data_IF_874401425359
#
_entry.id   IF_874401425359
#
_cell.length_a   1.000
_cell.length_b   1.000
_cell.length_c   1.000
_cell.angle_alpha   90.00
_cell.angle_beta   90.00
_cell.angle_gamma   90.00
#
_symmetry.space_group_name_H-M   'P 1'
#
loop_
_entity.id
_entity.type
_entity.pdbx_description
1 polymer ?
#
# COMPACT_ATOMS: atom_id res chain seq x y z
N UNK A 1 9.60 1.76 14.54
CA UNK A 1 8.07 1.00 14.29
C UNK A 1 7.26 2.14 14.09
N UNK A 2 6.45 2.91 12.80
CA UNK A 2 5.92 3.78 12.89
C UNK A 2 4.72 3.66 14.04
N UNK A 3 4.55 3.72 14.81
CA UNK A 3 2.74 3.65 15.47
C UNK A 3 2.52 4.77 15.49
N UNK A 4 0.87 4.51 15.30
CA UNK A 4 -0.07 5.04 14.96
C UNK A 4 -0.21 6.45 15.80
N UNK A 5 -0.96 7.23 15.43
CA UNK A 5 -1.21 8.36 16.50
C UNK A 5 -0.56 10.40 15.42
N UNK A 6 0.33 10.15 15.02
CA UNK A 6 0.54 11.21 14.09
C UNK A 6 0.27 11.40 12.89
N UNK A 7 -0.42 12.53 12.62
CA UNK A 7 -0.91 12.90 10.83
C UNK A 7 0.39 12.86 10.54
N UNK A 8 0.05 12.21 9.12
CA UNK A 8 0.72 11.51 7.91
C UNK A 8 1.47 12.63 7.40
N UNK A 9 3.05 13.38 7.73
CA UNK A 9 3.67 14.72 7.47
C UNK A 9 4.55 14.24 6.07
N UNK A 10 4.68 15.30 5.17
CA UNK A 10 5.49 15.06 4.00
C UNK A 10 6.81 14.17 4.58
N UNK A 11 7.41 14.46 5.55
CA UNK A 11 8.54 13.91 6.44
C UNK A 11 8.74 12.35 6.84
N UNK A 12 7.86 11.89 6.69
CA UNK A 12 7.17 10.83 7.29
C UNK A 12 7.29 9.80 6.21
N UNK A 13 6.20 9.96 5.38
CA UNK A 13 6.89 9.35 3.88
C UNK A 13 7.85 9.23 3.30
N UNK A 14 8.78 10.55 3.34
CA UNK A 14 10.23 10.79 2.51
C UNK A 14 10.70 9.98 3.64
N UNK A 15 11.21 9.81 4.91
CA UNK A 15 11.70 8.60 5.11
C UNK A 15 11.08 7.15 4.87
N UNK A 16 10.18 7.17 4.54
CA UNK A 16 9.74 5.54 4.04
C UNK A 16 9.73 5.51 2.48
N UNK A 17 9.78 6.49 1.79
CA UNK A 17 10.60 6.26 0.29
C UNK A 17 11.43 5.18 -0.02
N UNK A 18 10.96 4.10 -0.69
CA UNK A 18 11.86 2.97 -1.32
C UNK A 18 12.53 3.61 -2.84
N UNK A 19 13.84 3.39 -3.15
CA UNK A 19 13.99 3.60 -4.27
C UNK A 19 13.36 3.17 -5.45
N UNK A 20 12.87 3.50 -6.27
CA UNK A 20 11.79 2.98 -7.24
C UNK A 20 10.45 3.85 -6.95
N UNK A 21 10.52 3.88 -5.82
CA UNK A 21 8.77 4.09 -4.92
C UNK A 21 8.41 5.63 -4.62
N UNK A 22 8.17 6.56 -5.87
CA UNK A 22 8.01 7.82 -5.39
C UNK A 22 6.39 7.53 -5.09
N UNK A 23 6.62 8.30 -3.57
CA UNK A 23 5.02 8.59 -2.93
C UNK A 23 4.82 10.12 -3.44
N UNK A 24 4.08 10.14 -4.80
CA UNK A 24 3.94 11.85 -5.21
C UNK A 24 3.20 12.45 -4.25
N UNK A 25 3.60 13.81 -4.19
CA UNK A 25 2.61 14.75 -3.34
C UNK A 25 1.41 14.32 -3.47
N UNK A 26 0.46 14.37 -4.30
CA UNK A 26 -0.54 13.89 -5.05
C UNK A 26 -1.04 12.82 -4.28
N UNK A 27 -0.52 11.53 -3.67
CA UNK A 27 -0.73 10.18 -3.12
C UNK A 27 -1.04 10.85 -1.54
N UNK A 28 -0.33 12.14 -1.16
CA UNK A 28 -0.38 12.14 -0.18
C UNK A 28 -1.55 12.99 0.49
N UNK A 29 -1.84 14.15 -0.34
CA UNK A 29 -3.07 15.03 -0.36
C UNK A 29 -4.36 13.86 -1.01
N UNK A 30 -4.33 12.69 -1.84
CA UNK A 30 -5.30 12.17 -2.01
C UNK A 30 -5.75 11.32 -0.18
N UNK A 31 -4.57 10.99 0.57
CA UNK A 31 -4.76 10.65 2.00
C UNK A 31 -5.51 11.70 2.58
N UNK A 32 -4.59 12.88 2.60
CA UNK A 32 -4.94 13.79 3.77
C UNK A 32 -6.62 14.35 3.38
N UNK A 33 -6.72 14.47 2.21
CA UNK A 33 -8.68 14.65 1.85
C UNK A 33 -9.24 13.36 2.33
N UNK A 34 -9.15 12.08 3.08
CA UNK A 34 -9.93 11.24 3.37
C UNK A 34 -10.47 11.20 5.09
N UNK A 35 -11.99 10.78 5.52
CA UNK A 35 -12.11 10.74 6.64
C UNK A 35 -10.38 10.20 7.69
N UNK A 36 -10.45 10.54 8.50
CA UNK A 36 -9.32 10.17 9.46
C UNK A 36 -9.42 8.48 9.88
N UNK A 37 -11.03 7.97 9.82
CA UNK A 37 -10.98 5.99 10.10
C UNK A 37 -10.33 5.49 8.67
N UNK A 38 -10.26 6.28 7.54
CA UNK A 38 -9.46 5.53 6.49
C UNK A 38 -7.95 5.94 6.22
N UNK A 39 -8.10 7.31 6.38
CA UNK A 39 -6.61 7.14 6.35
C UNK A 39 -5.48 6.13 7.11
N UNK A 40 -5.90 5.80 8.21
CA UNK A 40 -4.69 5.10 8.91
C UNK A 40 -4.41 3.64 8.11
N UNK A 41 -5.82 3.14 7.26
CA UNK A 41 -6.03 1.98 6.55
C UNK A 41 -4.64 2.10 5.24
N UNK A 42 -5.01 3.67 4.42
CA UNK A 42 -4.08 3.73 3.06
C UNK A 42 -2.61 3.66 3.62
N UNK A 43 -2.10 4.02 4.89
CA UNK A 43 -0.99 4.80 4.98
C UNK A 43 -0.69 3.21 5.79
N UNK A 44 -1.20 2.81 6.21
CA UNK A 44 -0.66 1.20 6.50
C UNK A 44 -0.36 0.17 5.37
N UNK A 45 -1.27 0.35 4.14
CA UNK A 45 -1.00 -0.65 3.56
C UNK A 45 -0.13 0.07 2.49
N UNK A 46 0.53 1.42 2.07
CA UNK A 46 1.75 1.80 1.89
C UNK A 46 2.56 1.71 2.75
N UNK A 47 3.03 1.49 3.87
CA UNK A 47 4.13 1.27 4.16
C UNK A 47 4.30 -0.24 4.56
N UNK A 48 2.88 -1.03 4.17
CA UNK A 48 3.25 -2.38 3.61
C UNK A 48 3.92 -2.80 2.54
N UNK A 49 3.86 -1.99 1.33
CA UNK A 49 4.04 -1.92 -0.21
C UNK A 49 5.43 -1.38 -0.07
N UNK A 50 5.48 -0.68 0.40
CA UNK A 50 7.05 0.16 0.40
C UNK A 50 8.35 -1.12 1.71
N UNK A 51 7.63 -1.92 2.44
CA UNK A 51 8.20 -2.21 2.95
C UNK A 51 8.72 -3.65 2.31
N UNK A 52 7.85 -4.52 1.56
CA UNK A 52 8.03 -5.25 0.82
C UNK A 52 9.04 -4.90 -0.46
N UNK A 53 8.60 -3.94 -1.05
CA UNK A 53 10.02 -3.09 -2.02
C UNK A 53 11.67 -2.94 -1.93
N UNK A 54 11.23 -2.43 -0.46
CA UNK A 54 13.04 -2.43 0.23
C UNK A 54 13.58 -3.80 0.62
N UNK A 55 12.22 -4.59 0.63
CA UNK A 55 13.09 -6.40 1.37
C UNK A 55 13.63 -7.14 0.21
N UNK A 56 12.59 -7.05 -1.25
CA UNK A 56 13.49 -7.20 -2.40
C UNK A 56 14.37 -6.42 -2.96
N UNK A 57 14.83 -5.04 -2.49
CA UNK A 57 15.96 -4.42 -3.09
C UNK A 57 16.71 -5.24 -2.13
N UNK A 58 17.16 -5.15 -0.89
CA UNK A 58 18.14 -5.91 -0.02
C UNK A 58 18.10 -7.41 -0.37
N UNK A 59 17.37 -8.19 -0.99
CA UNK A 59 17.90 -9.31 -1.14
C UNK A 59 18.80 -9.27 -2.30
N UNK A 60 18.34 -8.69 -3.19
CA UNK A 60 18.95 -8.44 -4.80
C UNK A 60 20.10 -8.35 -4.64
N UNK A 61 20.49 -6.91 -3.60
CA UNK A 61 21.92 -6.39 -3.46
C UNK A 61 23.15 -7.85 -2.44
N UNK A 62 22.19 -8.02 -1.62
CA UNK A 62 22.90 -9.44 -1.20
C UNK A 62 23.46 -10.89 -1.89
N UNK A 63 22.41 -10.87 -3.12
CA UNK A 63 22.61 -11.51 -4.47
C UNK A 63 24.23 -11.43 -4.86
N UNK A 64 23.91 -10.03 -4.91
CA UNK A 64 24.71 -9.27 -5.88
C UNK A 64 26.38 -9.44 -5.24
N UNK A 65 26.22 -9.40 -3.60
CA UNK A 65 27.37 -9.39 -3.10
C UNK A 65 27.81 -10.92 -3.39
N UNK A 66 26.86 -11.76 -2.98
CA UNK A 66 27.37 -13.23 -2.88
C UNK A 66 27.90 -13.67 -4.08
N UNK A 67 27.13 -13.18 -5.30
CA UNK A 67 28.06 -13.97 -6.44
C UNK A 67 29.02 -13.13 -6.57
N UNK A 68 29.28 -11.61 -6.40
CA UNK A 68 31.07 -11.02 -6.77
C UNK A 68 31.70 -11.73 -5.95
N UNK A 69 31.46 -12.32 -3.99
CA UNK A 69 32.45 -13.27 -3.76
C UNK A 69 32.86 -14.14 -3.94
N UNK A 70 31.74 -15.32 -4.36
CA UNK A 70 32.33 -16.16 -5.03
C UNK A 70 32.73 -16.38 -6.52
N UNK A 71 33.12 -15.25 -7.49
CA UNK A 71 33.47 -14.84 -8.29
C UNK A 71 34.86 -14.44 -7.82
N UNK A 72 35.44 -14.53 -6.85
CA UNK A 72 36.88 -13.58 -6.19
C UNK A 72 38.07 -14.52 -6.31
N UNK A 73 38.50 -14.58 -7.12
CA UNK A 73 40.11 -15.62 -7.11
C UNK A 73 40.05 -16.55 -5.91
N UNK A 74 40.36 -16.27 -5.08
CA UNK A 74 41.18 -16.52 -3.65
C UNK A 74 39.85 -17.12 -2.66
N UNK A 75 38.44 -17.04 -3.07
CA UNK A 75 37.45 -17.72 -2.48
C UNK A 75 36.85 -18.75 -3.85
N UNK A 76 37.03 -18.55 -4.78
CA UNK A 76 37.02 -19.79 -6.18
C UNK A 76 37.92 -20.43 -6.30
N UNK A 77 39.03 -20.29 -5.43
CA UNK A 77 40.09 -21.43 -5.64
C UNK A 77 39.63 -22.40 -4.49
N UNK A 78 39.30 -22.15 -3.45
CA UNK A 78 38.46 -23.00 -2.22
C UNK A 78 36.71 -23.88 -2.40
N UNK A 79 36.80 -24.72 -1.74
CA UNK A 79 35.26 -25.22 -1.67
C UNK A 79 34.11 -24.77 -1.41
N UNK A 80 34.31 -23.27 -1.02
CA UNK A 80 33.68 -22.34 0.02
C UNK A 80 32.19 -21.85 -1.34
N UNK A 81 32.67 -21.76 -2.54
CA UNK A 81 32.39 -21.39 -3.72
C UNK A 81 31.51 -22.40 -4.24
N UNK A 82 31.52 -23.42 -4.00
CA UNK A 82 30.44 -24.55 -4.19
C UNK A 82 29.58 -24.89 -2.92
N UNK A 83 30.24 -24.86 -1.95
CA UNK A 83 29.18 -24.75 -0.96
C UNK A 83 28.00 -23.63 -0.96
N UNK A 84 28.47 -22.51 -1.41
CA UNK A 84 27.20 -21.41 -1.57
C UNK A 84 26.65 -21.57 -2.51
N UNK A 85 26.58 -22.23 -3.32
CA UNK A 85 25.39 -22.69 -4.38
C UNK A 85 24.53 -22.63 -4.10
N UNK A 86 23.70 -23.76 -3.21
CA UNK A 86 22.61 -24.20 -3.03
C UNK A 86 21.66 -23.11 -1.82
N UNK A 87 22.87 -22.16 -1.10
CA UNK A 87 22.58 -20.72 -0.57
C UNK A 87 21.76 -19.81 -1.35
N UNK A 88 22.82 -19.73 -2.64
CA UNK A 88 22.25 -18.64 -4.12
C UNK A 88 21.34 -19.29 -4.83
N UNK A 89 21.20 -20.68 -4.61
CA UNK A 89 19.81 -21.07 -5.54
C UNK A 89 18.11 -20.77 -4.35
N UNK A 90 18.64 -20.96 -2.63
CA UNK A 90 17.24 -20.46 -1.97
C UNK A 90 17.07 -19.11 -2.33
N UNK A 91 18.08 -18.39 -2.37
CA UNK A 91 18.02 -16.83 -2.35
C UNK A 91 17.26 -16.15 -3.56
N UNK A 92 17.80 -16.90 -4.44
CA UNK A 92 16.69 -16.49 -5.57
C UNK A 92 15.58 -17.22 -6.05
N UNK A 93 15.27 -18.39 -5.17
CA UNK A 93 13.89 -18.68 -5.40
C UNK A 93 13.29 -17.56 -4.09
N UNK A 94 13.96 -17.31 -3.02
CA UNK A 94 12.87 -16.34 -1.96
C UNK A 94 12.63 -15.07 -2.86
N UNK A 95 14.26 -14.24 -3.50
CA UNK A 95 13.50 -13.18 -4.55
C UNK A 95 12.22 -13.15 -5.67
N UNK A 96 12.46 -14.56 -6.05
CA UNK A 96 11.24 -15.13 -7.20
C UNK A 96 10.01 -14.82 -5.83
N UNK A 97 9.61 -15.22 -5.31
CA UNK A 97 8.37 -15.60 -4.27
C UNK A 97 8.29 -14.14 -4.18
N UNK A 98 8.98 -12.99 -3.55
CA UNK A 98 8.91 -11.75 -3.13
C UNK A 98 8.85 -10.61 -4.37
N UNK A 99 9.34 -10.89 -5.28
CA UNK A 99 8.60 -10.41 -6.20
C UNK A 99 7.53 -10.81 -6.88
N UNK A 100 6.76 -12.20 -6.91
CA UNK A 100 5.40 -12.45 -6.86
C UNK A 100 4.43 -11.79 -6.19
N UNK A 101 4.57 -12.18 -4.68
CA UNK A 101 3.88 -11.56 -3.53
C UNK A 101 3.80 -10.03 -3.86
N UNK A 102 4.91 -9.27 -4.63
CA UNK A 102 4.63 -8.15 -5.07
C UNK A 102 3.57 -7.58 -6.21
N UNK A 103 3.72 -8.36 -6.99
CA UNK A 103 2.58 -8.41 -8.70
C UNK A 103 0.90 -8.85 -7.92
N UNK A 104 1.19 -10.01 -6.46
CA UNK A 104 -0.37 -10.30 -6.36
C UNK A 104 -1.11 -9.28 -5.76
N UNK A 105 0.21 -8.66 -4.42
CA UNK A 105 -0.50 -7.47 -3.91
C UNK A 105 -0.86 -6.32 -4.60
N UNK A 106 -0.18 -5.37 -5.36
CA UNK A 106 -0.45 -4.78 -6.78
C UNK A 106 -1.58 -5.17 -7.19
N UNK A 107 -1.53 -6.16 -8.08
CA UNK A 107 -3.41 -6.83 -8.63
C UNK A 107 -4.66 -6.51 -7.66
N UNK A 108 -4.14 -7.64 -6.63
CA UNK A 108 -5.02 -7.52 -5.54
C UNK A 108 -5.58 -5.28 -5.15
N UNK A 109 -4.78 -5.29 -4.81
CA UNK A 109 -4.69 -3.57 -4.59
C UNK A 109 -5.74 -2.67 -5.57
N UNK A 110 -5.30 -3.17 -7.11
CA UNK A 110 -5.94 -2.74 -7.96
C UNK A 110 -7.57 -2.14 -8.24
N UNK A 111 -8.31 -4.28 -8.12
CA UNK A 111 -9.06 -4.87 -7.88
C UNK A 111 -10.21 -4.08 -6.70
N UNK A 112 -9.31 -4.47 -5.67
CA UNK A 112 -9.64 -3.43 -4.58
C UNK A 112 -10.22 -2.24 -4.75
N UNK A 113 -9.49 -1.36 -5.08
CA UNK A 113 -9.77 0.31 -5.72
C UNK A 113 -10.87 0.50 -6.72
N UNK A 114 -11.01 -1.03 -7.44
CA UNK A 114 -12.08 -0.65 -8.44
C UNK A 114 -13.76 -0.83 -7.60
N UNK A 115 -13.35 -1.93 -7.11
CA UNK A 115 -14.91 -2.48 -6.45
C UNK A 115 -15.24 -1.55 -5.44
N UNK A 116 -14.37 -1.10 -4.73
CA UNK A 116 -14.66 0.22 -3.76
C UNK A 116 -15.09 1.23 -4.77
N UNK A 117 -15.26 1.99 -5.79
CA UNK A 117 -15.36 2.97 -6.62
C UNK A 117 -16.86 2.68 -7.46
N UNK A 118 -17.13 1.39 -7.61
CA UNK A 118 -18.16 0.66 -8.00
C UNK A 118 -19.37 1.17 -6.95
N UNK A 119 -18.94 0.17 -5.61
CA UNK A 119 -19.85 0.48 -4.44
C UNK A 119 -20.48 2.14 -4.53
N UNK A 120 -19.44 3.24 -4.04
CA UNK A 120 -19.47 4.19 -4.05
C UNK A 120 -20.53 4.81 -4.89
N UNK A 121 -19.93 4.32 -6.48
CA UNK A 121 -20.83 5.21 -7.29
C UNK A 121 -22.16 4.39 -7.71
N UNK A 122 -22.84 3.40 -7.07
CA UNK A 122 -23.71 2.39 -6.80
C UNK A 122 -24.74 3.48 -5.89
N UNK A 123 -23.88 3.37 -4.18
CA UNK A 123 -24.97 4.16 -3.45
C UNK A 123 -24.96 5.95 -3.49
N UNK A 124 -24.32 6.46 -4.43
CA UNK A 124 -24.33 7.59 -5.04
C UNK A 124 -26.00 7.99 -6.03
N UNK A 125 -25.71 6.55 -6.92
CA UNK A 125 -27.18 6.53 -7.90
C UNK A 125 -28.72 6.25 -6.68
N UNK A 126 -28.37 5.51 -6.12
CA UNK A 126 -29.31 5.07 -5.01
C UNK A 126 -29.99 6.36 -4.33
N UNK A 127 -28.68 6.81 -3.51
CA UNK A 127 -28.94 8.52 -3.09
C UNK A 127 -29.99 9.68 -4.00
N UNK A 128 -29.84 9.69 -5.26
CA UNK A 128 -30.12 10.24 -5.77
C UNK A 128 -31.46 9.86 -6.69
N UNK A 129 -32.20 8.89 -6.18
CA UNK A 129 -33.94 8.26 -6.03
C UNK A 129 -34.13 8.26 -5.32
N UNK A 130 -34.09 9.13 -3.47
CA UNK A 130 -34.89 9.09 -2.77
C UNK A 130 -34.61 10.51 -2.46
N UNK A 131 -35.82 11.31 -3.56
CA UNK A 131 -36.32 12.96 -3.18
C UNK A 131 -37.69 12.73 -2.05
N UNK A 132 -37.66 13.01 -1.07
CA UNK A 132 -38.46 13.22 0.14
C UNK A 132 -39.61 13.82 -0.68
N UNK A 133 -40.62 12.91 -1.03
CA UNK A 133 -42.37 13.69 -1.40
C UNK A 133 -42.59 14.63 -0.21
N UNK A 134 -42.05 16.16 -0.51
CA UNK A 134 -42.58 16.93 0.25
C UNK A 134 -44.09 16.86 0.38
N UNK A 135 -44.64 16.47 1.55
CA UNK A 135 -45.93 16.25 2.06
C UNK A 135 -46.67 17.66 2.18
N UNK A 136 -47.70 18.12 1.49
CA UNK A 136 -47.67 19.62 0.97
C UNK A 136 -48.88 19.97 1.64
N UNK A 137 -49.30 19.36 3.13
CA UNK A 137 -50.12 20.00 3.84
C UNK A 137 -49.42 19.88 5.41
N UNK A 138 -49.24 20.54 5.88
CA UNK A 138 -49.19 21.06 7.50
C UNK A 138 -48.82 22.89 7.44
N UNK A 139 -49.45 23.91 7.02
CA UNK A 139 -49.66 24.70 7.79
C UNK A 139 -51.66 25.81 7.52
N UNK A 140 -51.78 25.83 8.89
CA UNK A 140 -52.71 26.44 9.09
C UNK A 140 -53.06 26.32 10.66
N UNK A 141 -53.32 27.69 11.16
CA UNK A 141 -53.94 28.11 12.42
C UNK A 141 -53.60 27.74 14.08
N UNK A 142 -52.98 28.43 14.63
CA UNK A 142 -53.45 29.61 15.41
C UNK A 142 -53.86 29.36 16.26
N UNK A 143 -53.79 28.96 17.48
CA UNK A 143 -54.41 28.85 18.79
C UNK A 143 -55.86 28.11 19.28
N UNK A 144 -56.18 27.36 19.69
CA UNK A 144 -57.32 27.54 21.07
C UNK A 144 -56.16 27.01 22.41
N UNK A 145 -56.62 27.78 23.73
CA UNK A 145 -56.22 27.96 24.99
C UNK A 145 -56.90 27.04 25.57
N UNK A 146 -57.04 26.72 26.35
CA UNK A 146 -57.51 25.49 27.31
C UNK A 146 -59.02 25.10 27.46
#
# INVERSE_FOLDING_TARGET
MVGGGTAPTLEALEAVTAPGTLITRQVIESIQARPASEQALFIGKIAGQVALERTVERALLARRMLVTGMRDPHVAATPAARQLQPFLAELDREIDNLLFETRVRKEISSRTAELLLEDEGSRRADSRGLVPTQDPKRLDEGSVRP
#
